data_IF_950680544424
#
_entry.id   IF_950680544424
#
_cell.length_a   1.000
_cell.length_b   1.000
_cell.length_c   1.000
_cell.angle_alpha   90.00
_cell.angle_beta   90.00
_cell.angle_gamma   90.00
#
_symmetry.space_group_name_H-M   'P 1'
#
loop_
_entity.id
_entity.type
_entity.pdbx_description
1 polymer ?
#
# COMPACT_ATOMS: atom_id res chain seq x y z
N UNK A 1 -2.64 -12.46 -23.61
CA UNK A 1 -1.80 -13.15 -22.61
C UNK A 1 0.05 -13.02 -22.85
N UNK A 2 0.59 -13.78 -24.16
CA UNK A 2 1.87 -14.06 -24.10
C UNK A 2 2.13 -12.99 -24.62
N UNK A 3 1.89 -12.01 -24.63
CA UNK A 3 3.00 -10.34 -25.11
C UNK A 3 2.82 -9.59 -23.55
N UNK A 4 1.94 -9.84 -23.28
CA UNK A 4 1.79 -9.48 -21.47
C UNK A 4 2.88 -10.02 -20.61
N UNK A 5 3.17 -11.27 -20.60
CA UNK A 5 3.67 -11.96 -19.67
C UNK A 5 5.29 -11.87 -20.63
N UNK A 6 5.41 -11.73 -21.70
CA UNK A 6 6.74 -11.57 -22.10
C UNK A 6 7.48 -9.95 -21.62
N UNK A 7 5.89 -8.95 -21.31
CA UNK A 7 6.49 -7.83 -20.84
C UNK A 7 6.81 -7.62 -19.17
N UNK A 8 6.13 -8.30 -19.02
CA UNK A 8 6.24 -8.42 -17.48
C UNK A 8 7.32 -9.11 -16.91
N UNK A 9 7.95 -10.28 -17.81
CA UNK A 9 9.03 -11.21 -17.58
C UNK A 9 10.35 -9.76 -17.99
N UNK A 10 10.80 -9.62 -18.70
CA UNK A 10 11.20 -8.07 -19.06
C UNK A 10 11.42 -7.25 -18.00
N UNK A 11 10.44 -6.83 -17.49
CA UNK A 11 10.57 -5.75 -16.62
C UNK A 11 10.81 -6.37 -15.07
N UNK A 12 10.31 -7.50 -14.52
CA UNK A 12 11.24 -8.22 -13.76
C UNK A 12 12.27 -8.34 -13.66
N UNK A 13 13.30 -8.51 -15.26
CA UNK A 13 14.67 -8.60 -15.12
C UNK A 13 14.94 -7.60 -15.27
N UNK A 14 14.73 -6.12 -15.40
CA UNK A 14 15.15 -4.92 -15.33
C UNK A 14 14.94 -4.48 -13.64
N UNK A 15 14.12 -4.34 -13.40
CA UNK A 15 13.71 -4.23 -11.62
C UNK A 15 14.94 -5.04 -10.95
N UNK A 16 15.38 -6.11 -11.27
CA UNK A 16 16.19 -7.04 -10.31
C UNK A 16 17.84 -6.69 -10.50
N UNK A 17 17.86 -6.25 -12.07
CA UNK A 17 19.32 -5.17 -12.11
C UNK A 17 19.27 -3.98 -11.74
N UNK A 18 18.29 -3.79 -11.80
CA UNK A 18 18.42 -2.34 -10.98
C UNK A 18 18.51 -1.74 -9.61
N UNK A 19 19.02 -0.49 -9.36
CA UNK A 19 19.61 -0.43 -8.20
C UNK A 19 18.15 -0.23 -6.89
N UNK A 20 17.05 -0.74 -7.40
CA UNK A 20 15.70 -0.87 -6.52
C UNK A 20 15.16 -1.88 -5.90
N UNK A 21 15.91 -1.66 -4.64
CA UNK A 21 15.68 -3.25 -3.63
C UNK A 21 14.35 -2.91 -2.90
N UNK A 22 13.58 -1.85 -2.47
CA UNK A 22 12.40 -1.77 -1.70
C UNK A 22 11.70 -0.63 -2.14
N UNK A 23 10.39 -0.26 -2.23
CA UNK A 23 9.63 0.72 -2.59
C UNK A 23 8.31 0.94 -1.39
N UNK A 24 7.94 2.63 -1.77
CA UNK A 24 7.02 2.89 -0.81
C UNK A 24 5.56 2.33 -1.68
N UNK A 25 4.83 1.70 -0.79
CA UNK A 25 3.40 0.86 -1.08
C UNK A 25 2.38 2.35 -1.74
N UNK A 26 2.47 3.59 -0.94
CA UNK A 26 1.54 4.63 -1.44
C UNK A 26 2.37 5.53 -2.28
N UNK A 27 3.20 5.74 -2.57
CA UNK A 27 3.66 6.43 -4.21
C UNK A 27 4.38 5.90 -4.52
N UNK A 28 4.87 4.06 -4.96
CA UNK A 28 5.34 3.43 -6.15
C UNK A 28 6.61 3.98 -5.79
N UNK A 29 7.36 4.88 -5.54
CA UNK A 29 8.49 5.04 -5.49
C UNK A 29 9.46 4.28 -4.93
N UNK A 30 10.62 3.66 -6.24
CA UNK A 30 11.79 3.05 -5.39
C UNK A 30 12.62 3.58 -4.76
N UNK A 31 13.28 2.91 -3.64
CA UNK A 31 14.47 3.13 -3.17
C UNK A 31 15.87 2.09 -3.41
N UNK A 32 17.28 2.37 -2.76
CA UNK A 32 17.82 1.42 -2.81
C UNK A 32 18.09 0.70 -1.26
N UNK A 33 17.73 1.08 -0.62
CA UNK A 33 17.77 0.50 1.09
C UNK A 33 16.55 1.38 1.49
N UNK A 34 16.59 0.27 2.57
CA UNK A 34 15.43 0.68 3.67
C UNK A 34 15.70 1.22 4.69
N UNK A 35 16.92 1.85 4.82
CA UNK A 35 17.34 3.13 5.34
C UNK A 35 16.31 4.37 5.28
N UNK A 36 16.80 4.68 3.24
CA UNK A 36 16.40 5.32 3.07
C UNK A 36 15.09 5.64 2.68
N UNK A 37 14.15 4.52 2.32
CA UNK A 37 12.68 4.40 2.77
C UNK A 37 11.77 4.90 3.73
N UNK A 38 12.93 4.29 4.88
CA UNK A 38 12.43 4.75 6.11
C UNK A 38 12.45 6.12 6.41
N UNK A 39 13.91 7.00 6.20
CA UNK A 39 13.87 8.48 6.10
C UNK A 39 12.70 9.37 5.37
N UNK A 40 12.15 8.56 4.06
CA UNK A 40 10.88 9.35 3.35
C UNK A 40 9.91 8.90 4.08
N UNK A 41 9.31 7.93 4.83
CA UNK A 41 8.27 7.65 5.82
C UNK A 41 8.02 8.93 7.14
N UNK A 42 9.10 9.38 7.20
CA UNK A 42 9.50 10.36 7.98
C UNK A 42 9.15 12.08 7.57
N UNK A 43 10.34 12.38 6.13
CA UNK A 43 9.89 13.57 5.80
C UNK A 43 8.34 13.74 5.13
N UNK A 44 7.20 12.69 4.43
CA UNK A 44 6.33 12.90 4.14
C UNK A 44 5.30 13.44 5.55
N UNK A 45 4.23 14.17 4.91
CA UNK A 45 3.08 14.53 6.07
C UNK A 45 2.02 13.90 6.14
N UNK A 46 1.87 13.31 4.96
CA UNK A 46 0.17 12.55 5.08
C UNK A 46 0.43 10.93 6.00
N UNK A 47 -0.85 10.79 6.82
CA UNK A 47 -1.04 9.85 7.63
C UNK A 47 -0.53 8.60 7.39
N UNK A 48 0.17 8.15 6.41
CA UNK A 48 -0.33 6.51 5.62
C UNK A 48 1.50 6.60 5.71
N UNK A 49 2.54 7.68 5.51
CA UNK A 49 3.44 7.00 5.37
C UNK A 49 4.42 7.52 6.78
N UNK A 50 3.23 8.17 7.99
CA UNK A 50 3.87 8.05 9.03
C UNK A 50 3.43 6.97 9.72
N UNK A 51 1.89 6.05 9.52
CA UNK A 51 1.76 4.99 9.56
C UNK A 51 2.71 3.84 9.51
N UNK A 52 3.43 3.84 7.90
CA UNK A 52 4.41 2.96 7.60
C UNK A 52 5.55 3.53 8.23
N UNK A 53 5.57 4.49 9.10
CA UNK A 53 7.19 3.86 10.18
C UNK A 53 7.02 3.44 11.18
N UNK A 54 5.91 3.17 11.76
CA UNK A 54 5.05 2.89 12.96
C UNK A 54 5.54 1.30 13.41
N UNK A 55 5.80 0.59 11.99
CA UNK A 55 5.82 -0.97 12.69
C UNK A 55 6.13 -1.35 13.57
N UNK A 56 7.27 -1.02 14.10
CA UNK A 56 8.40 -1.08 15.86
C UNK A 56 7.57 -0.97 17.30
N UNK A 57 6.60 -0.04 17.04
CA UNK A 57 5.85 1.23 17.84
C UNK A 57 5.02 0.62 18.07
N UNK A 58 3.72 0.98 17.06
CA UNK A 58 2.87 0.63 16.75
C UNK A 58 1.86 -0.29 15.02
N UNK A 59 2.27 -1.89 15.41
CA UNK A 59 1.89 -2.56 14.19
C UNK A 59 0.30 -2.45 13.91
N UNK A 60 -0.02 -2.60 14.44
CA UNK A 60 -1.72 -2.51 14.26
C UNK A 60 -1.77 -0.99 13.43
N UNK A 61 -1.72 0.07 13.74
CA UNK A 61 -1.33 1.28 12.88
C UNK A 61 -1.19 0.97 11.64
N UNK A 62 0.59 0.39 11.65
CA UNK A 62 1.19 0.40 10.53
C UNK A 62 0.38 -0.54 9.48
N UNK A 63 -0.17 -1.81 10.22
CA UNK A 63 -0.96 -2.80 9.19
C UNK A 63 -2.12 -2.21 8.28
N UNK A 64 -2.70 -1.19 9.17
CA UNK A 64 -4.01 -0.62 8.74
C UNK A 64 -3.26 0.40 7.30
N UNK A 65 -2.56 1.19 7.30
CA UNK A 65 -1.68 2.34 6.53
C UNK A 65 -1.12 1.11 5.74
N UNK A 66 -0.89 0.45 5.59
CA UNK A 66 0.11 -1.14 5.02
C UNK A 66 -0.86 -1.23 3.97
N UNK A 67 -1.72 -2.00 5.01
CA UNK A 67 -3.45 -2.53 3.04
C UNK A 67 -3.85 -1.26 2.42
N UNK A 68 -3.71 -0.29 3.26
CA UNK A 68 -4.48 1.10 2.69
C UNK A 68 -3.49 1.68 1.58
N UNK A 69 -2.33 1.58 1.91
CA UNK A 69 -1.48 1.70 0.44
C UNK A 69 -1.14 0.58 -0.66
N UNK A 70 -1.48 -0.60 0.04
CA UNK A 70 -1.53 -1.48 -1.30
C UNK A 70 -2.81 -1.26 -1.96
N UNK A 71 -3.49 -0.90 -0.89
CA UNK A 71 -5.41 -0.68 -1.80
C UNK A 71 -6.14 -2.51 -1.27
N UNK A 72 -4.88 -3.57 -0.94
CA UNK A 72 -5.43 -5.00 -0.39
C UNK A 72 -4.96 -5.05 1.04
N UNK A 73 -6.48 -6.44 1.02
CA UNK A 73 -6.45 -6.80 2.34
C UNK A 73 -5.07 -8.00 2.70
N UNK A 74 -4.18 -7.61 3.28
CA UNK A 74 -3.21 -8.64 3.48
C UNK A 74 -3.30 -9.11 5.32
N UNK A 75 -2.80 -10.76 5.47
CA UNK A 75 -3.48 -11.29 6.90
C UNK A 75 -1.39 -10.58 7.92
N UNK A 76 -1.32 -10.55 8.83
CA UNK A 76 -0.34 -10.14 9.68
C UNK A 76 0.66 -11.31 9.23
N UNK A 77 0.12 -12.29 9.09
CA UNK A 77 1.08 -13.61 9.40
C UNK A 77 1.69 -13.77 7.72
N UNK A 78 0.86 -13.18 6.31
CA UNK A 78 1.98 -13.16 5.58
C UNK A 78 2.58 -12.36 5.05
N UNK A 79 3.26 -11.34 6.31
CA UNK A 79 3.51 -9.94 5.82
C UNK A 79 5.17 -10.54 6.36
N UNK A 80 6.16 -10.41 5.44
CA UNK A 80 7.62 -10.28 5.70
C UNK A 80 8.18 -9.77 6.94
N UNK A 81 8.80 -10.08 7.61
CA UNK A 81 9.72 -9.63 8.55
C UNK A 81 10.18 -8.71 8.60
N UNK A 82 10.73 -7.29 9.41
CA UNK A 82 11.65 -6.02 9.06
C UNK A 82 11.10 -5.32 7.79
N UNK A 83 11.87 -5.15 6.99
CA UNK A 83 11.73 -3.96 5.87
C UNK A 83 11.18 -5.02 4.23
N UNK A 84 11.47 -6.54 4.68
CA UNK A 84 11.15 -7.52 3.31
C UNK A 84 10.02 -7.24 3.43
N UNK A 85 9.09 -6.71 4.00
CA UNK A 85 7.39 -6.00 3.17
C UNK A 85 7.57 -5.42 2.38
N UNK A 86 8.82 -4.31 2.07
CA UNK A 86 8.92 -3.04 1.10
C UNK A 86 9.26 -3.70 0.00
N UNK A 87 10.09 -4.96 0.02
CA UNK A 87 10.66 -5.30 -0.94
C UNK A 87 10.12 -5.49 -2.24
N UNK A 88 10.13 -4.84 -3.17
CA UNK A 88 9.87 -4.62 -4.58
C UNK A 88 8.80 -6.11 -5.32
N UNK A 89 9.48 -6.58 -5.09
CA UNK A 89 8.90 -8.24 -5.72
C UNK A 89 7.48 -8.25 -5.08
N UNK A 90 7.48 -7.79 -3.92
CA UNK A 90 6.52 -8.36 -2.46
C UNK A 90 5.16 -7.56 -2.86
N UNK A 91 5.86 -6.30 -2.31
CA UNK A 91 4.50 -4.85 -2.92
C UNK A 91 3.79 -5.04 -4.52
N UNK A 92 4.70 -5.39 -5.41
CA UNK A 92 3.98 -5.86 -6.88
C UNK A 92 3.27 -6.98 -6.70
N UNK A 93 3.54 -8.33 -5.88
CA UNK A 93 2.43 -9.87 -6.03
C UNK A 93 1.46 -8.89 -4.96
N UNK A 94 1.32 -8.20 -4.13
CA UNK A 94 0.08 -7.89 -3.13
C UNK A 94 -0.36 -6.42 -3.49
N UNK A 95 -0.07 -5.70 -4.09
CA UNK A 95 -0.25 -4.80 -4.80
C UNK A 95 -1.97 -4.57 -5.61
N UNK A 96 -3.31 -4.21 -5.25
CA UNK A 96 -3.71 -4.26 -5.66
C UNK A 96 -4.16 -3.96 -7.02
N UNK A 97 -5.07 -4.73 -7.66
CA UNK A 97 -5.67 -4.54 -8.94
C UNK A 97 -6.29 -3.40 -8.88
N UNK A 98 -6.77 -2.59 -9.64
CA UNK A 98 -8.00 -1.33 -9.99
C UNK A 98 -9.17 -1.73 -9.40
N UNK A 99 -10.01 -2.54 -9.35
CA UNK A 99 -11.07 -3.32 -9.04
C UNK A 99 -11.03 -3.50 -7.70
N UNK A 100 -10.04 -4.24 -7.23
CA UNK A 100 -9.55 -4.09 -5.48
C UNK A 100 -10.14 -2.92 -5.12
N UNK A 101 -9.46 -1.82 -5.67
CA UNK A 101 -9.51 -0.65 -4.80
C UNK A 101 -11.18 0.10 -4.85
N UNK A 102 -11.56 -0.02 -6.11
CA UNK A 102 -12.80 0.16 -5.76
C UNK A 102 -13.73 -0.14 -5.15
N UNK A 103 -13.63 -1.83 -4.22
CA UNK A 103 -14.32 -2.44 -3.26
C UNK A 103 -14.02 -1.82 -2.32
N UNK A 104 -12.46 -1.53 -1.84
CA UNK A 104 -12.60 -0.81 -0.22
C UNK A 104 -12.79 0.44 -0.42
N UNK A 105 -13.10 1.32 -1.31
CA UNK A 105 -13.99 2.28 -1.33
C UNK A 105 -15.30 2.62 -1.00
N UNK A 106 -16.24 1.56 -1.56
CA UNK A 106 -17.23 1.27 -1.44
C UNK A 106 -17.48 1.06 -0.19
N UNK A 107 -17.01 -0.20 0.36
CA UNK A 107 -17.20 -0.44 2.50
C UNK A 107 -17.16 1.30 3.08
N UNK A 108 -16.09 1.46 2.77
CA UNK A 108 -15.62 2.62 3.36
C UNK A 108 -16.84 3.68 3.88
N UNK A 109 -17.28 4.01 2.33
CA UNK A 109 -18.48 4.93 2.45
C UNK A 109 -20.00 4.50 3.19
N UNK A 110 -20.09 3.22 3.33
CA UNK A 110 -21.32 2.27 3.84
C UNK A 110 -21.76 2.80 4.82
N UNK A 111 -21.09 3.66 5.96
CA UNK A 111 -20.81 3.97 7.49
C UNK A 111 -21.52 5.46 7.58
N UNK A 112 -21.79 6.19 6.56
CA UNK A 112 -22.63 7.42 7.02
C UNK A 112 -23.86 7.27 6.77
N UNK A 113 -24.87 6.76 7.48
CA UNK A 113 -25.91 6.96 7.67
C UNK A 113 -26.07 8.00 8.52
N UNK A 114 -26.30 8.99 8.27
CA UNK A 114 -27.10 10.78 8.75
C UNK A 114 -28.75 9.95 7.96
N UNK A 115 -29.26 9.64 9.47
CA UNK A 115 -30.37 10.22 9.67
C UNK A 115 -30.81 11.41 9.81
N UNK A 116 -31.17 12.40 8.96
CA UNK A 116 -31.66 13.59 9.84
C UNK A 116 -33.18 14.24 9.03
N UNK A 117 -34.37 14.18 9.65
CA UNK A 117 -35.71 14.12 8.72
C UNK A 117 -35.84 15.51 8.18
N UNK A 118 -36.15 14.85 7.17
CA UNK A 118 -37.58 16.30 7.16
C UNK A 118 -38.71 16.27 7.99
N UNK A 119 -39.06 18.17 8.50
CA UNK A 119 -40.88 18.23 7.95
C UNK A 119 -40.56 19.42 7.41
N UNK A 120 -41.06 19.62 5.96
CA UNK A 120 -42.41 19.80 5.95
C UNK A 120 -43.17 21.65 5.90
N UNK A 121 -43.20 22.16 4.98
CA UNK A 121 -43.96 23.47 4.34
C UNK A 121 -44.92 23.71 4.87
N UNK A 122 -44.58 25.30 5.85
CA UNK A 122 -46.27 26.09 5.76
C UNK A 122 -45.32 27.55 5.91
#
# INVERSE_FOLDING_TARGET
>A
MASLEKQLSAFKVIIQKSAISVVCPQCLQGFPRSDVLYRHFKTEKDNIHRGLSMRKSDFKQFLACYQEALGASISAEKLRYGYKCFEVMFVVEHYANDAEKVQMNSSSRSSESYETGLPSEA
#
